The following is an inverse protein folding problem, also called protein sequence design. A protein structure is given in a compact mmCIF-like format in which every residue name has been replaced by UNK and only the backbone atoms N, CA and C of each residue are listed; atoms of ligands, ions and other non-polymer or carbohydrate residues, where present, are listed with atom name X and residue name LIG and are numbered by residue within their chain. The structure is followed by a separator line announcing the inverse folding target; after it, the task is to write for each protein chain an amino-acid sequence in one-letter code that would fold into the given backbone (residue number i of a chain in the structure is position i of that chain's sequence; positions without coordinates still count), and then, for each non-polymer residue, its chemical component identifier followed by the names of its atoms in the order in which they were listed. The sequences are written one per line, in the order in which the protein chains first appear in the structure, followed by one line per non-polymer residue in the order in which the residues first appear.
data_IF_456170365709
#
_entry.id   IF_456170365709
#
_cell.length_a   1.000
_cell.length_b   1.000
_cell.length_c   1.000
_cell.angle_alpha   90.00
_cell.angle_beta   90.00
_cell.angle_gamma   90.00
#
_symmetry.space_group_name_H-M   'P 1'
#
loop_
_entity.id
_entity.type
_entity.pdbx_description
1 polymer ?
#
# COMPACT_ATOMS: atom_id res chain seq x y z
N UNK A 1 6.58 -11.42 -10.03
CA UNK A 1 5.44 -11.87 -9.62
C UNK A 1 3.93 -12.13 -10.66
N UNK A 2 3.34 -13.49 -10.70
CA UNK A 2 2.27 -12.59 -11.61
C UNK A 2 0.45 -12.64 -10.67
N UNK A 3 -0.08 -12.39 -11.69
CA UNK A 3 -1.36 -12.48 -11.59
C UNK A 3 -2.35 -13.83 -10.47
N UNK A 4 -1.45 -14.96 -10.32
CA UNK A 4 -1.92 -15.77 -9.75
C UNK A 4 -0.93 -15.96 -8.34
N UNK A 5 0.10 -15.19 -8.20
CA UNK A 5 0.85 -15.29 -7.04
C UNK A 5 0.36 -13.99 -6.08
N UNK A 6 0.39 -13.37 -6.93
CA UNK A 6 -0.39 -11.74 -6.56
C UNK A 6 -1.61 -12.57 -5.46
N UNK A 7 -2.76 -12.78 -6.41
CA UNK A 7 -4.09 -13.72 -5.33
C UNK A 7 -3.55 -14.36 -4.20
N UNK A 8 -2.90 -15.31 -4.05
CA UNK A 8 -1.87 -16.50 -3.51
C UNK A 8 -1.47 -15.44 -1.97
N UNK A 9 -0.90 -14.20 -2.18
CA UNK A 9 -0.58 -12.90 -1.67
C UNK A 9 -1.72 -12.91 -0.80
N UNK A 10 -2.67 -12.19 -1.70
CA UNK A 10 -3.88 -11.24 -0.57
C UNK A 10 -4.66 -12.34 0.14
N UNK A 11 -4.88 -13.83 -0.38
CA UNK A 11 -5.79 -14.46 0.30
C UNK A 11 -4.97 -15.36 1.53
N UNK A 12 -3.45 -15.21 1.47
CA UNK A 12 -3.00 -15.59 2.81
C UNK A 12 -2.86 -14.59 3.73
N UNK A 13 -3.03 -13.36 3.56
CA UNK A 13 -1.95 -12.23 3.98
C UNK A 13 -3.67 -11.16 4.51
N UNK A 14 -4.76 -10.70 3.50
CA UNK A 14 -5.70 -9.74 3.31
C UNK A 14 -6.59 -10.17 5.04
N UNK A 15 -6.99 -11.32 4.69
CA UNK A 15 -8.25 -11.34 6.20
C UNK A 15 -7.59 -11.05 6.93
N UNK A 16 -6.31 -11.93 7.17
CA UNK A 16 -5.35 -11.63 8.79
C UNK A 16 -5.47 -10.27 9.14
N UNK A 17 -4.95 -9.55 7.70
CA UNK A 17 -4.51 -8.08 8.07
C UNK A 17 -5.93 -7.11 8.82
N UNK A 18 -6.78 -7.00 8.05
CA UNK A 18 -8.30 -7.19 8.25
C UNK A 18 -8.58 -7.28 10.00
N UNK A 19 -8.80 -8.62 10.36
CA UNK A 19 -8.71 -9.14 11.64
C UNK A 19 -8.07 -8.41 12.88
N UNK A 20 -6.56 -8.01 12.20
CA UNK A 20 -5.92 -7.49 13.17
C UNK A 20 -5.70 -6.05 13.61
N UNK A 21 -6.83 -5.63 12.60
CA UNK A 21 -7.17 -4.35 12.44
C UNK A 21 -8.25 -4.00 13.44
N UNK A 22 -8.95 -5.16 13.48
CA UNK A 22 -10.59 -4.81 14.12
C UNK A 22 -11.13 -3.86 12.77
N UNK A 23 -11.08 -4.03 11.79
CA UNK A 23 -11.97 -3.39 10.40
C UNK A 23 -12.41 -4.64 9.49
N UNK A 24 -12.58 -5.80 10.11
CA UNK A 24 -13.22 -6.77 9.02
C UNK A 24 -14.68 -6.87 8.13
N UNK A 25 -14.50 -6.44 7.04
CA UNK A 25 -15.52 -6.41 6.30
C UNK A 25 -16.19 -4.52 5.95
N UNK A 26 -15.60 -4.07 7.06
CA UNK A 26 -15.47 -2.63 7.04
C UNK A 26 -14.80 -1.75 5.66
N UNK A 27 -13.44 -2.05 4.79
CA UNK A 27 -12.69 -1.55 4.94
C UNK A 27 -12.82 -1.32 3.62
N UNK A 28 -12.20 0.00 2.95
CA UNK A 28 -11.86 0.29 1.47
C UNK A 28 -10.62 -0.61 1.19
N UNK A 29 -10.32 -1.80 0.00
CA UNK A 29 -9.07 -2.19 -0.64
C UNK A 29 -8.64 -0.63 -1.64
N UNK A 30 -7.19 -0.53 -1.59
CA UNK A 30 -6.74 0.21 -2.53
C UNK A 30 -5.78 -0.54 -3.12
N UNK A 31 -5.43 -0.39 -4.35
CA UNK A 31 -4.23 -1.31 -5.03
C UNK A 31 -4.00 -0.05 -6.47
N UNK A 32 -2.76 -0.24 -7.36
CA UNK A 32 -2.44 0.36 -8.15
C UNK A 32 -2.75 -0.06 -9.30
N UNK A 33 -2.80 0.10 -9.96
CA UNK A 33 -3.40 -0.34 -11.74
C UNK A 33 -2.18 -1.66 -12.97
N UNK A 34 -1.28 -2.08 -12.30
CA UNK A 34 -0.58 -2.81 -12.57
C UNK A 34 -1.13 -3.83 -13.55
N UNK A 35 -0.96 -4.54 -14.61
CA UNK A 35 -1.24 -5.43 -15.22
C UNK A 35 -1.98 -6.74 -13.96
N UNK A 36 -0.96 -6.92 -13.26
CA UNK A 36 -1.47 -8.21 -12.77
C UNK A 36 -2.73 -7.95 -11.56
N UNK A 37 -2.83 -6.27 -11.33
CA UNK A 37 -3.56 -6.76 -10.01
C UNK A 37 -4.71 -6.01 -10.76
N UNK A 38 -5.00 -5.58 -12.43
CA UNK A 38 -6.37 -5.35 -13.11
C UNK A 38 -6.37 -6.91 -13.97
N UNK A 39 -5.51 -8.13 -14.29
CA UNK A 39 -6.15 -8.90 -14.60
C UNK A 39 -7.35 -9.31 -14.37
N UNK A 40 -8.12 -10.51 -15.25
CA UNK A 40 -9.62 -10.58 -14.99
C UNK A 40 -9.87 -11.80 -13.63
N UNK A 41 -8.79 -12.65 -13.92
CA UNK A 41 -8.53 -13.63 -12.56
C UNK A 41 -8.66 -12.60 -10.83
N UNK A 42 -7.88 -11.77 -10.96
CA UNK A 42 -7.36 -10.71 -10.09
C UNK A 42 -8.51 -9.97 -9.27
N UNK A 43 -9.01 -9.39 -10.66
CA UNK A 43 -11.02 -8.87 -10.54
C UNK A 43 -11.95 -9.25 -10.05
N UNK A 44 -11.83 -10.24 -10.12
CA UNK A 44 -12.89 -11.67 -9.94
C UNK A 44 -12.71 -11.94 -8.72
N UNK A 45 -11.75 -12.36 -7.92
CA UNK A 45 -11.52 -12.63 -6.51
C UNK A 45 -11.52 -11.64 -5.49
N UNK A 46 -11.11 -10.13 -6.04
CA UNK A 46 -11.12 -8.88 -5.17
C UNK A 46 -13.00 -9.27 -5.30
N UNK A 47 -13.81 -8.83 -6.24
CA UNK A 47 -15.06 -9.25 -6.23
C UNK A 47 -15.84 -9.98 -5.24
N UNK A 48 -15.15 -10.94 -4.88
CA UNK A 48 -15.82 -11.77 -3.68
C UNK A 48 -15.05 -11.67 -2.80
N UNK A 49 -13.80 -11.48 -2.57
CA UNK A 49 -13.25 -11.85 -1.17
C UNK A 49 -12.93 -10.19 -0.51
N UNK A 50 -13.04 -8.66 -0.97
CA UNK A 50 -13.01 -7.48 -0.67
C UNK A 50 -14.38 -6.91 -0.58
N UNK A 51 -14.02 -6.28 0.62
CA UNK A 51 -15.75 -5.30 1.03
C UNK A 51 -15.94 -4.54 -0.16
N UNK A 52 -15.23 -3.62 -0.30
CA UNK A 52 -14.66 -2.43 -1.16
C UNK A 52 -13.33 -1.80 -2.08
N UNK A 53 -13.65 -2.00 -2.97
CA UNK A 53 -12.50 -1.26 -3.70
C UNK A 53 -12.52 0.07 -4.05
N UNK A 54 -11.85 0.78 -3.90
CA UNK A 54 -11.31 2.09 -4.65
C UNK A 54 -11.10 2.08 -6.01
N UNK A 55 -11.51 2.80 -7.02
CA UNK A 55 -10.91 3.32 -8.06
C UNK A 55 -9.24 3.58 -8.15
N UNK A 56 -8.70 3.66 -8.26
CA UNK A 56 -7.18 4.41 -8.32
C UNK A 56 -6.79 4.97 -9.35
N UNK A 57 -6.99 6.43 -10.03
CA UNK A 57 -6.37 7.08 -11.22
C UNK A 57 -4.94 6.30 -11.49
N UNK A 58 -5.14 5.89 -12.93
CA UNK A 58 -3.00 5.07 -13.47
C UNK A 58 -2.17 7.20 -12.97
N UNK A 59 -1.38 6.48 -12.85
CA UNK A 59 0.37 7.03 -12.40
C UNK A 59 0.24 7.94 -11.87
N UNK A 60 -0.76 7.53 -10.52
CA UNK A 60 -1.20 8.76 -9.16
C UNK A 60 -0.71 7.78 -8.27
N UNK A 61 1.01 8.33 -8.14
CA UNK A 61 1.88 7.84 -7.14
C UNK A 61 1.76 8.94 -5.74
N UNK A 62 1.16 10.19 -6.04
CA UNK A 62 0.89 10.80 -5.38
C UNK A 62 -0.24 10.72 -4.16
N UNK A 63 -1.30 9.37 -4.98
CA UNK A 63 -2.53 9.44 -4.18
C UNK A 63 -2.21 8.06 -3.28
N UNK A 64 -0.80 7.50 -3.52
CA UNK A 64 -0.88 6.24 -2.95
C UNK A 64 0.38 6.66 -1.06
N UNK A 65 -0.25 6.77 -0.37
CA UNK A 65 0.60 6.74 1.14
C UNK A 65 1.29 5.55 1.16
N UNK A 66 1.36 4.68 1.14
CA UNK A 66 2.22 3.53 1.07
C UNK A 66 3.56 3.95 0.41
N UNK A 67 3.54 4.77 -0.70
CA UNK A 67 5.02 5.07 -1.06
C UNK A 67 5.61 6.48 -0.15
N UNK A 68 4.93 6.81 0.24
CA UNK A 68 5.70 7.52 1.72
C UNK A 68 5.99 6.73 2.91
N UNK A 69 5.42 5.82 3.25
CA UNK A 69 5.48 5.13 4.17
C UNK A 69 6.88 4.18 3.97
N UNK A 70 6.54 3.88 2.54
CA UNK A 70 7.76 2.75 2.37
C UNK A 70 9.24 3.21 2.39
N UNK A 71 9.14 5.24 1.66
CA UNK A 71 10.33 5.99 1.69
C UNK A 71 10.68 6.37 3.29
N UNK A 72 9.96 5.72 3.98
CA UNK A 72 10.15 6.34 5.87
C UNK A 72 11.07 5.03 6.26
N UNK A 73 10.63 3.94 6.11
CA UNK A 73 11.33 2.20 6.31
C UNK A 73 12.65 2.57 5.20
N UNK A 74 12.63 3.03 4.04
CA UNK A 74 13.73 2.81 3.57
C UNK A 74 15.42 3.80 3.95
N UNK A 75 14.75 5.12 4.24
CA UNK A 75 15.76 6.11 4.71
C UNK A 75 16.53 5.11 6.42
N UNK A 76 15.52 4.36 7.01
CA UNK A 76 15.94 3.87 8.47
C UNK A 76 16.95 2.66 7.30
N UNK A 77 16.59 2.22 6.83
CA UNK A 77 17.17 0.81 6.24
C UNK A 77 18.25 1.56 5.32
N UNK A 78 18.85 2.80 5.05
CA UNK A 78 19.69 2.81 4.25
C UNK A 78 21.23 3.81 5.77
N UNK A 79 20.64 3.98 6.88
CA UNK A 79 21.20 4.15 7.88
C UNK A 79 21.91 2.56 8.27
N UNK A 80 21.62 1.70 8.09
CA UNK A 80 22.03 0.36 8.51
C UNK A 80 23.35 0.04 7.31
N UNK A 81 24.60 -0.62 7.95
CA UNK A 81 25.31 -1.34 7.28
C UNK A 81 25.01 -2.88 6.98
N UNK A 82 24.05 -3.40 6.28
CA UNK A 82 23.64 -4.37 5.42
C UNK A 82 24.63 -4.55 4.21
N UNK A 83 24.91 -5.81 4.56
CA UNK A 83 25.89 -6.61 3.66
C UNK A 83 25.74 -7.87 3.26
N UNK A 84 24.62 -8.29 3.40
CA UNK A 84 23.76 -9.56 2.90
C UNK A 84 22.18 -9.44 2.38
N UNK A 85 21.52 -10.61 1.56
CA UNK A 85 20.19 -10.61 1.48
C UNK A 85 19.47 -10.55 2.37
N UNK A 86 20.24 -11.92 3.80
CA UNK A 86 19.41 -12.01 4.66
C UNK A 86 19.53 -11.02 5.45
N UNK A 87 20.76 -10.40 6.25
CA UNK A 87 20.50 -9.27 6.53
C UNK A 87 19.73 -8.09 6.06
N UNK A 88 19.52 -7.78 4.97
CA UNK A 88 18.46 -6.62 4.67
C UNK A 88 17.13 -7.23 4.75
N UNK A 89 16.96 -8.94 4.51
CA UNK A 89 15.37 -9.30 4.90
C UNK A 89 15.05 -8.61 6.69
N UNK A 90 15.88 -8.90 7.55
CA UNK A 90 15.78 -8.78 8.51
C UNK A 90 15.39 -7.52 9.17
N UNK A 91 16.58 -6.38 8.93
CA UNK A 91 15.91 -4.90 8.62
C UNK A 91 14.94 -4.38 8.63
N UNK A 92 14.63 -5.05 7.55
CA UNK A 92 12.94 -4.79 6.46
C UNK A 92 12.52 -5.33 7.90
N UNK A 93 11.98 -6.67 8.20
CA UNK A 93 10.97 -6.59 9.42
C UNK A 93 10.99 -6.12 10.32
N UNK A 94 12.33 -5.69 10.47
CA UNK A 94 12.22 -4.69 11.78
C UNK A 94 11.71 -3.51 12.35
N UNK A 95 12.32 -2.36 11.11
CA UNK A 95 12.19 -1.11 10.39
C UNK A 95 10.21 -1.39 10.07
N UNK A 96 9.84 -2.22 9.54
CA UNK A 96 8.65 -2.30 9.59
C UNK A 96 7.59 -2.40 10.61
N UNK A 97 8.04 -3.42 11.08
CA UNK A 97 7.23 -3.34 12.86
C UNK A 97 7.66 -2.48 13.65
N UNK A 98 8.85 -1.35 13.63
CA UNK A 98 8.63 -0.41 14.37
C UNK A 98 8.70 1.05 13.64
N UNK A 99 7.33 0.66 13.14
CA UNK A 99 6.58 1.86 12.47
C UNK A 99 5.99 2.54 13.34
N UNK A 100 5.76 3.37 14.09
CA UNK A 100 4.84 3.69 14.71
C UNK A 100 3.39 4.15 13.79
N UNK A 101 2.24 3.46 14.24
CA UNK A 101 1.13 3.98 13.89
C UNK A 101 0.59 5.48 13.86
N UNK A 102 1.22 6.50 14.63
CA UNK A 102 1.47 7.74 14.41
C UNK A 102 1.22 8.37 13.19
N UNK A 103 2.41 7.37 12.14
CA UNK A 103 3.28 7.53 10.84
C UNK A 103 1.81 7.44 9.80
N UNK A 104 1.49 6.33 10.68
CA UNK A 104 0.78 5.69 9.02
C UNK A 104 -0.82 6.69 9.03
N UNK A 105 -1.44 6.72 10.82
CA UNK A 105 -2.61 7.97 11.03
C UNK A 105 -2.17 9.11 9.66
N UNK A 106 -1.27 10.02 10.58
CA UNK A 106 -0.66 11.21 9.53
C UNK A 106 -0.70 11.20 8.09
N UNK A 107 -0.41 9.80 7.31
CA UNK A 107 -0.37 9.40 6.54
C UNK A 107 -1.68 9.70 6.03
N UNK A 108 -2.51 8.66 6.26
CA UNK A 108 -4.06 8.44 5.89
C UNK A 108 -4.44 10.08 5.78
N UNK A 109 -4.37 11.07 7.30
CA UNK A 109 -5.17 11.98 7.30
C UNK A 109 -4.76 13.18 6.31
N UNK A 110 -3.43 13.24 6.00
CA UNK A 110 -2.95 14.16 4.74
C UNK A 110 -4.19 13.68 3.46
N UNK A 111 -4.88 12.52 3.21
CA UNK A 111 -5.62 12.26 2.04
C UNK A 111 -6.20 13.31 1.36
N UNK A 112 -7.34 13.87 1.94
CA UNK A 112 -8.27 14.95 1.66
C UNK A 112 -7.32 16.06 0.49
N UNK A 113 -6.12 16.55 1.88
CA UNK A 113 -5.39 17.64 1.25
C UNK A 113 -4.49 17.17 0.23
N UNK A 114 -4.16 16.14 0.12
CA UNK A 114 -3.86 15.42 -1.64
C UNK A 114 -4.75 15.55 -2.65
N UNK A 115 -6.14 14.86 -2.27
CA UNK A 115 -6.68 14.94 -3.47
C UNK A 115 -7.03 16.27 -4.04
N UNK A 116 -7.04 17.49 -3.08
CA UNK A 116 -7.76 19.34 -3.47
C UNK A 116 -6.37 19.19 -4.12
N UNK A 117 -5.05 18.82 -3.73
CA UNK A 117 -3.90 19.58 -4.95
C UNK A 117 -4.24 18.77 -6.37
N UNK A 118 -4.23 17.90 -6.12
CA UNK A 118 -4.69 17.06 -7.62
C UNK A 118 -6.24 17.62 -8.35
N UNK A 119 -6.73 18.28 -7.48
CA UNK A 119 -8.04 18.95 -8.61
C UNK A 119 -7.61 20.01 -8.94
N UNK A 120 -6.63 20.77 -7.68
CA UNK A 120 -6.39 22.11 -8.22
C UNK A 120 -4.99 22.40 -9.10
N UNK A 121 -4.60 21.46 -9.44
CA UNK A 121 -3.36 20.82 -10.45
C UNK A 121 -4.05 20.23 -11.71
N UNK A 122 -5.61 20.09 -11.21
CA UNK A 122 -6.17 19.83 -13.09
C UNK A 122 -6.03 18.57 -13.05
N UNK A 123 -5.56 17.48 -12.23
CA UNK A 123 -5.06 15.80 -12.52
C UNK A 123 -3.72 16.01 -13.02
N UNK A 124 -2.98 16.86 -13.02
CA UNK A 124 -1.70 17.08 -12.94
C UNK A 124 -0.74 16.65 -11.91
N UNK A 125 0.60 16.33 -11.94
CA UNK A 125 1.29 15.76 -10.65
C UNK A 125 1.41 17.12 -9.74
N UNK A 126 1.28 16.63 -8.13
CA UNK A 126 1.75 17.80 -6.91
C UNK A 126 2.74 16.93 -6.57
N UNK A 127 2.95 18.01 -5.21
CA UNK A 127 4.20 17.66 -4.40
C UNK A 127 4.35 16.77 -3.71
N UNK A 128 3.41 15.62 -3.49
CA UNK A 128 3.30 14.79 -2.47
C UNK A 128 3.58 13.23 -3.01
#
# INVERSE_FOLDING_TARGET
MTAQTYIDVLRDNLPQSAIKLGISNSYYFQQDNDPKHTAGITRMWLLYHVPRKLATPPQSLDLNPLENLWNSVNLKIRKRKILSKSALKQALIEEWSNTDATVTEHLIKSMPARLQAVIDAKGMYTKY
#
